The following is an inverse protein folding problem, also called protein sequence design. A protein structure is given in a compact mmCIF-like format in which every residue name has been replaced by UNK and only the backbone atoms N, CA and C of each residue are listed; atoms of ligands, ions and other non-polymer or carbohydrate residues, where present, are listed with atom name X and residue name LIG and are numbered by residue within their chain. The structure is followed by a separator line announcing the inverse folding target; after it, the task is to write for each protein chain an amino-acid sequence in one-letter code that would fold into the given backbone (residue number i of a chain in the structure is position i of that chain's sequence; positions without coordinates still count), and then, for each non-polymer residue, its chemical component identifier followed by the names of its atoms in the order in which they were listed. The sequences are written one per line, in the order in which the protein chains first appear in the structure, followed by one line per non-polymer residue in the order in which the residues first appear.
data_IF_959188577083
#
_entry.id   IF_959188577083
#
_cell.length_a   1.000
_cell.length_b   1.000
_cell.length_c   1.000
_cell.angle_alpha   90.00
_cell.angle_beta   90.00
_cell.angle_gamma   90.00
#
_symmetry.space_group_name_H-M   'P 1'
#
loop_
_entity.id
_entity.type
_entity.pdbx_description
1 polymer ?
#
# COMPACT_ATOMS: atom_id res chain seq x y z
N UNK A 1 20.18 -12.25 -34.11
CA UNK A 1 18.73 -11.20 -33.91
C UNK A 1 18.11 -10.95 -32.60
N UNK A 2 18.90 -10.23 -31.99
CA UNK A 2 18.85 -9.80 -30.43
C UNK A 2 17.46 -9.39 -30.21
N UNK A 3 16.14 -10.09 -30.32
CA UNK A 3 15.15 -9.54 -29.72
C UNK A 3 15.15 -8.93 -27.86
N UNK A 4 15.67 -7.86 -28.20
CA UNK A 4 15.66 -6.88 -26.82
C UNK A 4 13.87 -6.65 -26.40
N UNK A 5 13.79 -7.82 -25.72
CA UNK A 5 12.27 -7.34 -24.88
C UNK A 5 12.31 -6.07 -23.96
N UNK A 6 11.87 -4.72 -24.38
CA UNK A 6 11.75 -3.81 -23.97
C UNK A 6 11.38 -4.19 -22.13
N UNK A 7 12.00 -4.70 -21.19
CA UNK A 7 12.13 -4.31 -20.04
C UNK A 7 11.44 -2.84 -19.76
N UNK A 8 10.28 -2.27 -19.82
CA UNK A 8 9.73 -0.98 -19.11
C UNK A 8 9.43 -1.48 -17.52
N UNK A 9 11.00 -1.61 -17.20
CA UNK A 9 10.83 -0.77 -15.56
C UNK A 9 9.66 -0.19 -15.25
N UNK A 10 8.48 -0.92 -14.71
CA UNK A 10 7.55 0.04 -14.71
C UNK A 10 7.85 0.13 -13.17
N UNK A 11 8.42 0.76 -13.34
CA UNK A 11 8.73 2.15 -11.74
C UNK A 11 7.62 1.47 -10.79
N UNK A 12 7.03 0.93 -10.46
CA UNK A 12 6.51 0.39 -8.99
C UNK A 12 6.69 1.58 -8.31
N UNK A 13 5.49 2.57 -8.06
CA UNK A 13 6.03 3.21 -7.04
C UNK A 13 5.71 3.14 -6.08
N UNK A 14 6.35 3.07 -4.59
CA UNK A 14 5.99 2.84 -3.33
C UNK A 14 4.65 3.75 -2.85
N UNK A 15 4.15 2.64 -2.06
CA UNK A 15 2.60 3.41 -1.25
C UNK A 15 3.90 4.78 -0.25
N UNK A 16 2.90 5.79 -0.48
CA UNK A 16 4.05 7.22 0.21
C UNK A 16 3.14 6.91 2.08
N UNK A 17 3.81 6.74 2.42
CA UNK A 17 3.15 7.11 3.87
C UNK A 17 4.52 8.14 5.07
N UNK A 18 3.32 8.25 6.04
CA UNK A 18 4.28 8.92 7.36
C UNK A 18 5.07 7.61 8.00
N UNK A 19 6.02 8.30 8.56
CA UNK A 19 6.63 7.48 9.68
C UNK A 19 6.39 7.68 10.91
N UNK A 20 6.16 7.08 12.26
CA UNK A 20 5.70 7.32 13.55
C UNK A 20 6.96 6.70 14.65
N UNK A 21 7.25 7.51 15.61
CA UNK A 21 8.24 7.38 16.69
C UNK A 21 8.67 5.56 17.28
N UNK A 22 7.12 5.26 16.79
CA UNK A 22 7.58 3.70 16.96
C UNK A 22 7.56 2.53 16.11
N UNK A 23 8.45 3.44 15.20
CA UNK A 23 8.65 2.46 13.43
C UNK A 23 7.86 2.23 12.53
N UNK A 24 6.64 2.53 12.65
CA UNK A 24 5.53 2.48 11.90
C UNK A 24 5.58 3.84 10.79
N UNK A 25 4.50 3.18 9.84
CA UNK A 25 4.32 3.60 8.56
C UNK A 25 2.71 3.91 8.87
N UNK A 26 2.32 4.95 8.29
CA UNK A 26 0.82 5.44 8.33
C UNK A 26 0.87 6.01 6.64
N UNK A 27 0.02 5.00 5.63
CA UNK A 27 0.03 5.54 4.30
C UNK A 27 -0.88 6.61 4.51
N UNK A 28 -0.18 7.43 3.31
CA UNK A 28 -1.64 8.82 2.75
C UNK A 28 -3.07 8.14 2.19
N UNK A 29 -3.81 8.52 2.94
CA UNK A 29 -4.74 7.64 1.89
C UNK A 29 -5.71 8.79 0.70
N UNK A 30 -4.97 9.62 0.36
CA UNK A 30 -4.63 10.49 -0.55
C UNK A 30 -3.87 10.50 -1.62
N UNK A 31 -2.82 9.32 -1.62
CA UNK A 31 -2.20 9.23 -2.38
C UNK A 31 -2.18 7.38 -2.75
N UNK A 32 -2.92 6.74 -2.22
CA UNK A 32 -3.68 5.48 -2.86
C UNK A 32 -3.40 5.52 -4.50
N UNK A 33 -3.43 4.49 -4.73
CA UNK A 33 -3.23 4.01 -6.41
C UNK A 33 -4.85 3.73 -6.90
N UNK A 34 -4.29 4.27 -8.32
CA UNK A 34 -6.18 4.76 -9.18
C UNK A 34 -7.06 3.73 -8.87
N UNK A 35 -6.38 2.28 -9.09
CA UNK A 35 -6.99 0.86 -9.32
C UNK A 35 -6.59 -0.18 -8.58
N UNK A 36 -7.28 -0.99 -8.37
CA UNK A 36 -7.12 -2.38 -7.22
C UNK A 36 -5.85 -3.14 -7.32
N UNK A 37 -5.43 -2.97 -8.83
CA UNK A 37 -4.50 -3.92 -9.41
C UNK A 37 -3.57 -3.23 -8.89
N UNK A 38 -3.14 -2.05 -9.34
CA UNK A 38 -2.25 -0.97 -9.15
C UNK A 38 -1.70 -1.15 -7.61
N UNK A 39 -2.58 -0.53 -6.46
CA UNK A 39 -2.92 -0.89 -5.05
C UNK A 39 -2.13 -2.09 -5.12
N UNK A 40 -2.77 -3.22 -5.54
CA UNK A 40 -2.19 -5.08 -5.02
C UNK A 40 -0.40 -5.20 -4.98
N UNK A 41 0.21 -4.55 -6.34
CA UNK A 41 1.20 -4.17 -6.70
C UNK A 41 2.24 -3.14 -5.98
N UNK A 42 1.67 -2.28 -5.51
CA UNK A 42 2.08 -1.54 -4.76
C UNK A 42 2.20 -1.38 -3.40
N UNK A 43 1.08 -2.31 -3.13
CA UNK A 43 1.46 -2.91 -1.65
C UNK A 43 2.16 -3.89 -1.25
N UNK A 44 2.61 -5.16 -2.03
CA UNK A 44 3.28 -5.97 -2.02
C UNK A 44 4.87 -5.55 -2.18
N UNK A 45 5.28 -4.52 -2.76
CA UNK A 45 6.47 -3.90 -3.20
C UNK A 45 6.89 -3.03 -1.74
N UNK A 46 5.68 -2.66 -1.02
CA UNK A 46 6.09 -1.26 -0.07
C UNK A 46 6.24 -2.03 1.28
N UNK A 47 5.72 -3.11 1.28
CA UNK A 47 5.67 -4.63 2.46
C UNK A 47 6.92 -5.00 2.46
N UNK A 48 7.37 -5.18 1.45
CA UNK A 48 8.92 -6.04 1.10
C UNK A 48 10.30 -4.81 1.62
N UNK A 49 9.70 -3.82 0.74
CA UNK A 49 10.58 -2.50 1.39
C UNK A 49 10.81 -2.08 2.76
N UNK A 50 9.61 -1.76 3.42
CA UNK A 50 9.59 -1.64 4.83
C UNK A 50 10.05 -3.00 5.62
N UNK A 51 9.79 -3.79 5.11
CA UNK A 51 10.42 -4.87 5.99
C UNK A 51 12.10 -5.34 5.85
N UNK A 52 12.54 -4.45 5.04
CA UNK A 52 14.15 -4.81 4.87
C UNK A 52 14.80 -3.51 5.88
N UNK A 53 13.56 -2.40 5.93
CA UNK A 53 13.78 -1.23 7.26
C UNK A 53 13.21 -1.34 8.43
N UNK A 54 13.04 -2.49 8.74
CA UNK A 54 12.64 -3.43 10.02
C UNK A 54 11.34 -2.12 10.34
N UNK A 55 10.53 -1.79 9.15
CA UNK A 55 9.02 -1.08 10.07
C UNK A 55 8.00 -2.15 11.24
N UNK A 56 7.48 -1.55 11.96
CA UNK A 56 6.89 -2.49 13.16
C UNK A 56 5.62 -2.64 12.74
N UNK A 57 5.06 -1.12 12.24
CA UNK A 57 3.44 -1.57 11.93
C UNK A 57 3.42 -0.96 10.72
N UNK A 58 2.25 -1.30 10.09
CA UNK A 58 1.83 -0.67 8.76
C UNK A 58 0.04 -0.52 8.40
N UNK A 59 -0.46 0.82 8.57
CA UNK A 59 -1.35 1.45 9.04
C UNK A 59 -2.19 1.98 7.36
N UNK A 60 -3.16 1.39 6.74
CA UNK A 60 -3.54 1.90 5.98
C UNK A 60 -4.92 2.36 6.12
N UNK A 61 -5.54 3.67 5.85
CA UNK A 61 -6.31 4.37 6.33
C UNK A 61 -7.42 4.66 5.11
N UNK A 62 -8.31 3.64 4.64
CA UNK A 62 -8.71 3.63 3.06
C UNK A 62 -9.98 4.21 3.28
N UNK A 63 -10.24 5.54 2.79
CA UNK A 63 -11.23 5.99 2.31
C UNK A 63 -12.96 5.22 2.11
N UNK A 64 -14.07 5.48 2.71
CA UNK A 64 -15.28 4.98 2.31
C UNK A 64 -15.36 4.33 0.85
N UNK A 65 -15.58 5.67 -0.14
CA UNK A 65 -15.40 5.33 -1.52
C UNK A 65 -14.15 4.43 -2.25
N UNK A 66 -13.40 3.84 -1.31
CA UNK A 66 -12.54 2.65 -1.81
C UNK A 66 -12.85 1.70 -0.99
N UNK A 67 -13.88 0.92 -0.59
CA UNK A 67 -13.61 -0.11 0.02
C UNK A 67 -12.99 -1.76 -0.91
N UNK A 68 -13.17 -1.21 -2.16
CA UNK A 68 -12.51 -2.26 -2.92
C UNK A 68 -11.40 -2.52 -2.73
N UNK A 69 -10.49 -1.55 -1.81
CA UNK A 69 -9.06 -2.18 -1.66
C UNK A 69 -8.66 -2.91 -0.17
N UNK A 70 -10.13 -3.12 0.31
CA UNK A 70 -10.09 -3.54 1.99
C UNK A 70 -9.71 -5.63 1.75
N UNK A 71 -10.47 -6.25 0.77
CA UNK A 71 -10.16 -7.79 0.40
C UNK A 71 -8.76 -7.78 0.43
N UNK A 72 -8.09 -6.70 -0.59
CA UNK A 72 -6.73 -6.51 -0.79
C UNK A 72 -5.72 -6.86 0.13
N UNK A 73 -6.23 -5.79 0.72
CA UNK A 73 -5.47 -5.65 1.93
C UNK A 73 -5.20 -6.46 3.08
N UNK A 74 -6.69 -7.09 3.31
CA UNK A 74 -6.56 -8.55 4.05
C UNK A 74 -5.80 -9.71 3.51
N UNK A 75 -5.95 -9.95 2.26
CA UNK A 75 -4.68 -10.68 1.60
C UNK A 75 -3.47 -10.91 1.67
N UNK A 76 -3.05 -9.75 2.46
CA UNK A 76 -1.37 -9.18 2.79
C UNK A 76 -1.65 -9.37 4.03
N UNK A 77 -2.44 -9.49 5.16
CA UNK A 77 -2.91 -9.81 6.72
C UNK A 77 -3.19 -9.14 7.36
N UNK A 78 -3.57 -7.84 6.66
CA UNK A 78 -4.13 -6.71 7.29
C UNK A 78 -5.44 -7.07 8.06
N UNK A 79 -5.51 -6.43 8.96
CA UNK A 79 -6.75 -6.65 9.90
C UNK A 79 -7.39 -5.17 10.47
N UNK A 80 -8.82 -5.15 10.38
CA UNK A 80 -9.37 -3.94 10.39
C UNK A 80 -9.37 -3.61 12.08
N UNK A 81 -8.62 -2.54 11.87
CA UNK A 81 -8.81 -2.00 13.88
C UNK A 81 -10.01 -0.63 13.87
N UNK A 82 -10.52 -0.30 13.07
CA UNK A 82 -11.23 0.39 13.18
C UNK A 82 -11.90 1.00 12.04
N UNK A 83 -13.90 1.54 11.79
CA UNK A 83 -14.43 1.56 10.80
C UNK A 83 -15.53 3.08 11.25
N UNK A 84 -15.25 4.53 10.71
CA UNK A 84 -16.02 4.95 10.89
C UNK A 84 -16.69 5.66 9.32
N UNK A 85 -18.03 5.78 9.85
CA UNK A 85 -18.92 5.93 8.07
C UNK A 85 -18.44 7.05 7.21
N UNK A 86 -18.13 8.32 7.79
CA UNK A 86 -17.30 9.39 7.33
C UNK A 86 -16.84 10.46 7.79
N UNK A 87 -16.15 9.90 9.01
CA UNK A 87 -15.84 10.73 9.97
C UNK A 87 -16.65 11.24 10.67
N UNK A 88 -16.85 11.55 12.27
CA UNK A 88 -16.79 13.01 12.62
C UNK A 88 -15.10 12.82 13.90
#
# INVERSE_FOLDING_TARGET
MTHIENHEDIEIKLLTGHSDIYSGVTVDKKLLAKTSTQFERQLEQSLEAWRQEKRRGIWLSIPYDRTELIPIAQKFGFVLHHAKPDYV
#
